data_IF_818995281195
#
_entry.id   IF_818995281195
#
_cell.length_a   1.000
_cell.length_b   1.000
_cell.length_c   1.000
_cell.angle_alpha   90.00
_cell.angle_beta   90.00
_cell.angle_gamma   90.00
#
_symmetry.space_group_name_H-M   'P 1'
#
loop_
_entity.id
_entity.type
_entity.pdbx_description
1 polymer ?
#
# COMPACT_ATOMS: atom_id res chain seq x y z
N UNK A 1 -62.20 9.49 34.45
CA UNK A 1 -62.37 10.84 34.82
C UNK A 1 -61.36 11.97 34.52
N UNK A 2 -62.19 12.79 33.65
CA UNK A 2 -61.08 13.80 32.68
C UNK A 2 -60.49 15.16 33.24
N UNK A 3 -60.01 15.90 32.27
CA UNK A 3 -59.33 17.59 32.32
C UNK A 3 -58.71 17.45 33.55
N UNK A 4 -57.10 17.94 33.55
CA UNK A 4 -56.52 19.61 33.68
C UNK A 4 -55.74 19.76 32.91
N UNK A 5 -55.70 20.72 32.36
CA UNK A 5 -55.95 21.80 31.10
C UNK A 5 -54.85 22.70 31.74
N UNK A 6 -54.11 23.44 30.86
CA UNK A 6 -53.82 24.56 31.34
C UNK A 6 -52.78 24.96 31.93
N UNK A 7 -51.42 26.20 31.26
CA UNK A 7 -50.54 26.95 31.55
C UNK A 7 -48.96 26.07 31.49
N UNK A 8 -48.22 25.78 30.27
CA UNK A 8 -47.84 26.87 30.20
C UNK A 8 -47.63 27.27 28.37
N UNK A 9 -48.61 27.72 27.59
CA UNK A 9 -48.26 28.02 26.64
C UNK A 9 -47.81 29.16 25.83
N UNK A 10 -46.61 29.72 27.33
CA UNK A 10 -46.07 30.92 27.21
C UNK A 10 -44.45 31.14 27.40
N UNK A 11 -43.68 29.47 27.35
CA UNK A 11 -42.20 29.97 27.26
C UNK A 11 -41.68 29.44 25.94
N UNK A 12 -41.67 31.03 25.10
CA UNK A 12 -40.60 31.94 24.74
C UNK A 12 -39.55 30.79 23.67
N UNK A 13 -39.48 30.56 22.42
CA UNK A 13 -38.10 30.96 21.74
C UNK A 13 -36.99 31.10 21.94
N UNK A 14 -35.89 30.34 20.68
CA UNK A 14 -34.61 30.74 20.91
C UNK A 14 -33.93 29.20 21.53
N UNK A 15 -34.41 28.32 20.87
CA UNK A 15 -33.23 27.03 21.09
C UNK A 15 -33.26 26.33 19.57
N UNK A 16 -32.98 26.64 18.83
CA UNK A 16 -33.01 25.48 17.34
C UNK A 16 -31.92 24.41 17.68
N UNK A 17 -31.97 23.20 18.74
CA UNK A 17 -31.16 22.21 18.74
C UNK A 17 -31.50 21.92 17.18
N UNK A 18 -30.26 21.98 16.51
CA UNK A 18 -30.02 21.59 15.28
C UNK A 18 -29.92 20.21 14.94
N UNK A 19 -30.57 19.88 13.99
CA UNK A 19 -30.79 18.67 13.24
C UNK A 19 -29.27 17.70 13.39
N UNK A 20 -28.59 17.16 14.62
CA UNK A 20 -27.59 16.27 14.50
C UNK A 20 -27.69 14.75 13.42
N UNK A 21 -27.30 16.08 11.78
CA UNK A 21 -26.83 14.89 10.83
C UNK A 21 -25.74 14.26 11.17
N UNK A 22 -25.99 13.22 11.92
CA UNK A 22 -24.99 12.15 11.70
C UNK A 22 -24.29 11.95 10.31
N UNK A 23 -23.22 12.78 9.92
CA UNK A 23 -22.56 12.31 8.68
C UNK A 23 -22.13 11.04 8.37
N UNK A 24 -22.56 10.57 7.43
CA UNK A 24 -22.16 8.96 7.28
C UNK A 24 -21.02 8.65 7.62
N UNK A 25 -20.52 8.04 8.72
CA UNK A 25 -18.89 7.58 8.65
C UNK A 25 -18.47 6.85 6.96
N UNK A 26 -18.15 7.83 6.13
CA UNK A 26 -18.17 8.08 4.62
C UNK A 26 -16.82 6.39 5.05
N UNK A 27 -17.65 5.34 4.58
CA UNK A 27 -16.65 4.24 4.14
C UNK A 27 -16.09 4.99 2.98
N UNK A 28 -14.42 5.43 3.46
CA UNK A 28 -13.41 5.66 2.63
C UNK A 28 -13.47 4.82 1.59
N UNK A 29 -13.50 4.93 0.64
CA UNK A 29 -13.30 3.56 -0.84
C UNK A 29 -11.76 3.76 -0.47
N UNK A 30 -10.94 1.91 -0.16
CA UNK A 30 -9.77 1.66 -0.18
C UNK A 30 -9.18 1.78 -1.13
N UNK A 31 -9.67 2.65 -1.77
CA UNK A 31 -8.56 2.82 -3.72
C UNK A 31 -8.11 3.83 -3.96
N UNK A 32 -7.69 4.65 -3.41
CA UNK A 32 -6.80 5.42 -3.31
C UNK A 32 -5.53 5.46 -2.29
N UNK A 33 -5.40 4.78 -1.51
CA UNK A 33 -3.98 4.62 -0.95
C UNK A 33 -3.51 4.60 -2.11
N UNK A 34 -2.16 5.64 -2.51
CA UNK A 34 -1.25 5.27 -3.25
C UNK A 34 0.15 4.74 -1.81
N UNK A 35 -0.77 3.30 -1.78
CA UNK A 35 0.71 2.41 -1.00
C UNK A 35 2.51 2.76 -0.84
N UNK A 36 2.78 4.49 -0.31
CA UNK A 36 4.13 3.73 0.08
C UNK A 36 4.85 3.19 1.16
N UNK A 37 4.00 2.08 1.65
CA UNK A 37 4.15 1.34 2.48
C UNK A 37 4.48 -0.37 2.17
N UNK A 38 4.53 -0.37 0.58
CA UNK A 38 4.70 -1.64 0.23
C UNK A 38 6.09 -1.76 -0.75
N UNK A 39 7.03 -2.50 -0.58
CA UNK A 39 8.16 -2.85 -1.34
C UNK A 39 8.22 -2.34 -2.82
N UNK A 40 8.85 -1.51 -3.12
CA UNK A 40 8.64 -0.85 -4.73
C UNK A 40 9.62 -2.11 -5.49
N UNK A 41 9.12 -2.96 -6.25
CA UNK A 41 9.30 -4.00 -7.55
C UNK A 41 7.97 -4.03 -8.10
N UNK A 42 8.78 -4.28 -9.65
CA UNK A 42 8.00 -4.48 -10.51
C UNK A 42 6.73 -4.99 -10.87
N UNK A 43 5.76 -4.49 -11.18
CA UNK A 43 4.44 -4.97 -11.14
C UNK A 43 4.38 -6.34 -12.65
N UNK A 44 5.33 -6.43 -13.42
CA UNK A 44 5.40 -7.08 -14.16
C UNK A 44 6.13 -8.29 -13.61
N UNK A 45 6.37 -8.56 -12.29
CA UNK A 45 7.86 -9.57 -11.90
C UNK A 45 6.52 -11.03 -12.04
N UNK A 46 7.57 -11.84 -12.28
CA UNK A 46 6.66 -13.14 -13.30
C UNK A 46 7.76 -14.54 -12.25
N UNK A 47 8.83 -14.28 -11.86
CA UNK A 47 9.98 -15.37 -11.46
C UNK A 47 10.34 -14.16 -9.99
N UNK A 48 10.30 -14.66 -8.85
CA UNK A 48 10.99 -14.67 -7.77
C UNK A 48 11.98 -14.63 -7.02
N UNK A 49 12.80 -14.34 -6.55
CA UNK A 49 13.68 -14.97 -5.47
C UNK A 49 13.83 -14.97 -4.22
N UNK A 50 13.77 -15.96 -3.23
CA UNK A 50 14.10 -15.25 -1.97
C UNK A 50 15.44 -15.15 -1.37
N UNK A 51 16.04 -13.76 -0.73
CA UNK A 51 16.71 -13.37 -0.64
C UNK A 51 17.62 -14.54 0.74
N UNK A 52 18.67 -15.37 0.48
CA UNK A 52 19.38 -16.12 1.53
C UNK A 52 20.30 -14.99 2.22
N UNK A 53 20.86 -15.91 3.39
CA UNK A 53 21.40 -14.91 4.22
C UNK A 53 23.20 -14.97 3.86
N UNK A 54 23.76 -13.62 3.49
CA UNK A 54 25.03 -13.63 3.11
C UNK A 54 24.84 -13.42 1.23
N UNK A 55 23.89 -13.69 0.85
CA UNK A 55 23.93 -13.41 -0.98
C UNK A 55 24.20 -11.68 -0.88
N UNK A 56 25.05 -12.09 -2.32
CA UNK A 56 25.14 -10.51 -3.06
C UNK A 56 23.94 -10.84 -4.18
N UNK A 57 23.81 -9.38 -5.06
CA UNK A 57 23.35 -9.55 -5.85
C UNK A 57 23.92 -10.30 -7.14
N UNK A 58 24.97 -10.68 -7.25
CA UNK A 58 26.28 -11.58 -8.04
C UNK A 58 25.68 -12.46 -7.82
N UNK A 59 25.72 -13.11 -6.34
CA UNK A 59 25.30 -14.23 -6.44
C UNK A 59 24.13 -14.80 -7.06
N UNK A 60 23.34 -14.20 -6.83
CA UNK A 60 21.84 -14.32 -6.85
C UNK A 60 21.97 -14.28 -8.86
N UNK A 61 22.54 -13.44 -9.82
CA UNK A 61 22.70 -13.00 -10.76
C UNK A 61 23.14 -14.38 -11.47
N UNK A 62 24.38 -15.16 -10.99
CA UNK A 62 25.09 -16.14 -11.28
C UNK A 62 23.92 -17.08 -10.88
N UNK A 63 23.35 -17.74 -9.39
CA UNK A 63 22.63 -18.64 -9.65
C UNK A 63 21.36 -18.84 -10.43
N UNK A 64 20.44 -17.66 -10.88
CA UNK A 64 19.86 -16.98 -12.44
C UNK A 64 20.58 -17.74 -13.41
N UNK A 65 21.50 -18.39 -13.69
CA UNK A 65 22.30 -18.49 -14.73
C UNK A 65 22.88 -17.67 -15.85
N UNK A 66 23.19 -16.56 -15.19
CA UNK A 66 23.28 -15.15 -15.91
C UNK A 66 22.01 -14.36 -16.93
N UNK A 67 20.55 -15.15 -16.41
CA UNK A 67 19.83 -14.94 -17.28
C UNK A 67 19.26 -13.12 -17.67
N UNK A 68 19.41 -12.32 -16.44
CA UNK A 68 19.61 -11.14 -16.25
C UNK A 68 20.66 -10.67 -15.64
N UNK A 69 20.73 -9.21 -15.99
CA UNK A 69 22.04 -8.27 -15.68
C UNK A 69 21.42 -7.37 -14.42
N UNK A 70 22.53 -7.06 -13.64
CA UNK A 70 22.26 -6.24 -12.71
C UNK A 70 21.86 -4.79 -13.07
N UNK A 71 21.63 -4.25 -14.24
CA UNK A 71 20.89 -3.22 -14.40
C UNK A 71 19.40 -3.71 -14.60
N UNK A 72 19.09 -4.71 -15.02
CA UNK A 72 17.93 -5.43 -14.85
C UNK A 72 17.31 -6.12 -13.51
N UNK A 73 18.27 -6.02 -12.56
CA UNK A 73 18.01 -6.58 -11.26
C UNK A 73 17.18 -5.28 -10.87
N UNK A 74 18.20 -4.32 -10.57
CA UNK A 74 18.40 -2.81 -9.97
C UNK A 74 16.62 -2.16 -10.16
N UNK A 75 16.34 -2.38 -11.83
CA UNK A 75 15.52 -1.87 -12.50
C UNK A 75 13.87 -2.29 -12.14
N UNK A 76 14.04 -3.79 -11.79
CA UNK A 76 13.05 -4.34 -11.02
C UNK A 76 12.47 -4.33 -9.73
N UNK A 77 13.87 -3.95 -9.11
CA UNK A 77 13.92 -3.36 -7.55
C UNK A 77 14.13 -2.25 -7.14
N UNK A 78 13.77 -1.52 -7.28
CA UNK A 78 13.67 -0.42 -7.22
C UNK A 78 14.49 0.11 -5.90
N UNK A 79 13.87 -0.51 -4.77
CA UNK A 79 14.56 -0.69 -3.25
C UNK A 79 15.57 -1.32 -2.97
N UNK A 80 16.20 -2.36 -4.28
CA UNK A 80 17.84 -2.06 -3.83
C UNK A 80 18.84 -1.37 -4.40
N UNK A 81 19.56 -1.05 -3.54
CA UNK A 81 20.61 -0.10 -3.59
C UNK A 81 21.68 -0.82 -4.98
N UNK A 82 22.18 0.22 -5.71
CA UNK A 82 23.03 0.18 -6.57
C UNK A 82 24.47 -0.54 -6.29
N UNK A 83 24.93 -0.95 -4.96
CA UNK A 83 25.94 -1.57 -4.28
C UNK A 83 25.98 -2.79 -3.90
N UNK A 84 24.77 -3.06 -3.70
CA UNK A 84 23.41 -4.25 -3.17
C UNK A 84 23.88 -4.94 -1.32
N UNK A 85 23.92 -3.37 -0.80
CA UNK A 85 24.22 -3.63 0.31
C UNK A 85 23.26 -3.82 1.55
N UNK A 86 21.79 -3.39 0.94
CA UNK A 86 20.58 -3.26 1.62
C UNK A 86 19.61 -4.70 1.42
N UNK A 87 19.78 -6.33 0.83
CA UNK A 87 19.24 -6.98 0.67
C UNK A 87 18.86 -8.06 1.84
N UNK A 88 17.70 -8.02 2.06
CA UNK A 88 17.11 -8.20 3.20
C UNK A 88 17.09 -9.66 3.15
N UNK A 89 17.69 -10.63 4.11
CA UNK A 89 17.12 -12.36 3.98
C UNK A 89 15.87 -12.63 4.36
N UNK A 90 15.14 -13.19 3.70
CA UNK A 90 14.05 -13.63 3.61
C UNK A 90 12.74 -13.21 2.88
N UNK A 91 13.57 -12.12 2.12
CA UNK A 91 12.68 -10.97 1.48
C UNK A 91 12.77 -11.63 -0.06
N UNK A 92 11.05 -11.77 -0.84
CA UNK A 92 11.42 -12.41 -2.06
C UNK A 92 12.32 -10.83 -2.92
N UNK A 93 12.77 -11.01 -4.02
CA UNK A 93 13.04 -10.23 -5.42
C UNK A 93 12.42 -10.23 -6.32
N UNK A 94 12.47 -9.74 -7.27
CA UNK A 94 11.67 -10.08 -8.92
C UNK A 94 13.26 -10.21 -9.42
N UNK A 95 13.65 -11.54 -10.29
CA UNK A 95 14.67 -12.10 -11.30
C UNK A 95 14.28 -12.25 -12.06
N UNK A 96 12.77 -12.39 -12.43
CA UNK A 96 12.10 -12.37 -13.80
C UNK A 96 11.06 -11.39 -13.93
N UNK A 97 10.74 -11.35 -15.26
CA UNK A 97 9.80 -10.28 -15.50
C UNK A 97 8.64 -11.20 -16.68
N UNK A 98 7.62 -10.63 -17.27
CA UNK A 98 6.25 -10.75 -18.47
C UNK A 98 7.30 -10.30 -19.48
N UNK A 99 7.12 -10.81 -20.48
CA UNK A 99 8.34 -10.30 -21.94
C UNK A 99 6.61 -9.58 -22.44
N UNK A 100 6.38 -7.86 -22.95
CA UNK A 100 7.67 -7.36 -22.32
C UNK A 100 8.26 -6.78 -20.75
N UNK A 101 9.31 -6.20 -20.76
CA UNK A 101 9.14 -6.15 -19.40
C UNK A 101 10.02 -4.36 -19.36
N UNK A 102 9.65 -3.91 -18.10
CA UNK A 102 10.00 -2.66 -17.80
C UNK A 102 10.71 -1.70 -18.83
N UNK A 103 10.86 -0.64 -19.36
CA UNK A 103 11.85 0.11 -19.90
C UNK A 103 12.94 0.45 -18.90
N UNK A 104 14.66 0.32 -18.76
CA UNK A 104 15.62 1.20 -18.19
C UNK A 104 16.48 -0.03 -19.01
#
# INVERSE_FOLDING_TARGET
>A
MPALHSRFFIYTLLGLASLGMAAPLEHVPSDKVSGHDKLQMTPLCDLYYEVQSGDTCWDIIARSENTFTMRQLLCWNPDINPICTNLIPGRNICVGVTFPGPSC
#
